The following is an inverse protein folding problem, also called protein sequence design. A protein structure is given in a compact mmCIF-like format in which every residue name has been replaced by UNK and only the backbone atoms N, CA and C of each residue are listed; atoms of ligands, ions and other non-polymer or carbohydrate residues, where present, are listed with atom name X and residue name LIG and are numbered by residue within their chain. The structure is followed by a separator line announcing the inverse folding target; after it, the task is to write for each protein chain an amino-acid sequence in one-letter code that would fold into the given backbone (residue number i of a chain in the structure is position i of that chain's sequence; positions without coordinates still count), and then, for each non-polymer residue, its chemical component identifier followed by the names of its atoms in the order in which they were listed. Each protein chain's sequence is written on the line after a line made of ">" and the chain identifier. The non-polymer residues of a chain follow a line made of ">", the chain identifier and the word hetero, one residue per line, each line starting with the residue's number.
data_IF_756186295694
#
_entry.id   IF_756186295694
#
_cell.length_a   1.000
_cell.length_b   1.000
_cell.length_c   1.000
_cell.angle_alpha   90.00
_cell.angle_beta   90.00
_cell.angle_gamma   90.00
#
_symmetry.space_group_name_H-M   'P 1'
#
loop_
_entity.id
_entity.type
_entity.pdbx_description
1 polymer ?
#
# COMPACT_ATOMS: atom_id res chain seq x y z
N UNK A 1 -7.50 14.67 34.02
CA UNK A 1 -6.04 15.36 33.57
C UNK A 1 -5.16 14.16 33.36
N UNK A 2 -5.06 13.36 32.12
CA UNK A 2 -4.12 12.17 32.14
C UNK A 2 -2.91 12.30 32.10
N UNK A 3 -2.09 11.71 33.03
CA UNK A 3 -0.18 12.12 32.55
C UNK A 3 0.09 11.83 31.18
N UNK A 4 0.27 12.64 30.56
CA UNK A 4 0.68 12.20 29.10
C UNK A 4 2.62 12.12 29.44
N UNK A 5 2.90 11.13 29.86
CA UNK A 5 4.37 10.63 29.57
C UNK A 5 5.06 11.37 28.45
N UNK A 6 5.95 12.36 28.70
CA UNK A 6 6.58 12.49 27.92
C UNK A 6 7.47 10.90 26.61
N UNK A 7 7.25 11.56 25.33
CA UNK A 7 8.21 10.36 24.40
C UNK A 7 9.64 10.03 25.29
N UNK A 8 9.76 10.85 25.89
CA UNK A 8 11.22 10.31 26.41
C UNK A 8 10.90 9.20 27.38
N UNK A 9 9.91 9.18 27.91
CA UNK A 9 9.91 8.47 29.25
C UNK A 9 9.09 6.92 28.58
N UNK A 10 8.37 6.74 27.30
CA UNK A 10 7.94 5.03 26.55
C UNK A 10 8.79 4.29 26.42
N UNK A 11 8.43 3.39 26.47
CA UNK A 11 9.25 1.89 26.18
C UNK A 11 8.55 1.38 25.10
N UNK A 12 9.87 1.72 23.80
CA UNK A 12 9.20 1.11 22.68
C UNK A 12 8.12 -0.41 22.82
N UNK A 13 7.29 -0.78 22.39
CA UNK A 13 6.62 -2.04 22.01
C UNK A 13 7.60 -2.93 21.20
N UNK A 14 7.75 -2.04 20.19
CA UNK A 14 7.90 -2.66 18.71
C UNK A 14 9.11 -1.90 18.26
N UNK A 15 9.75 -2.78 17.16
CA UNK A 15 10.89 -2.47 16.62
C UNK A 15 10.75 -0.70 15.80
N UNK A 16 9.48 -0.47 15.15
CA UNK A 16 8.60 0.38 14.61
C UNK A 16 8.67 1.82 15.18
N UNK A 17 8.35 1.51 16.47
CA UNK A 17 8.27 2.19 17.83
C UNK A 17 9.05 2.92 17.96
N UNK A 18 10.59 1.94 18.25
CA UNK A 18 11.88 2.50 18.67
C UNK A 18 12.34 3.27 17.58
N UNK A 19 12.94 2.92 16.46
CA UNK A 19 12.89 4.01 15.15
C UNK A 19 12.19 4.98 15.09
N UNK A 20 10.86 5.16 15.38
CA UNK A 20 10.42 5.86 15.56
C UNK A 20 10.25 7.23 16.70
N UNK A 21 10.42 6.75 17.77
CA UNK A 21 10.93 7.70 18.88
C UNK A 21 12.75 8.44 18.95
N UNK A 22 13.41 6.94 18.11
CA UNK A 22 14.82 7.45 18.20
C UNK A 22 15.09 8.75 16.86
N UNK A 23 14.33 9.13 16.16
CA UNK A 23 13.74 9.79 14.74
C UNK A 23 13.64 10.94 15.26
N UNK A 24 12.71 11.18 16.59
CA UNK A 24 12.37 12.72 16.69
C UNK A 24 13.04 12.54 18.26
N UNK A 25 13.82 11.77 19.01
CA UNK A 25 15.17 12.43 20.00
C UNK A 25 16.05 12.76 19.29
N UNK A 26 16.07 12.53 18.26
CA UNK A 26 17.35 12.48 17.51
C UNK A 26 17.15 14.25 16.75
N UNK A 27 15.81 14.56 16.81
CA UNK A 27 15.37 15.87 15.40
C UNK A 27 15.70 15.55 14.27
N UNK A 28 15.14 14.56 13.72
CA UNK A 28 15.52 14.10 12.81
C UNK A 28 13.94 14.38 11.91
N UNK A 29 13.07 14.20 12.11
CA UNK A 29 11.86 14.99 12.02
C UNK A 29 10.90 15.49 13.25
N UNK A 30 10.51 17.04 13.01
CA UNK A 30 10.14 17.32 13.96
C UNK A 30 8.21 16.59 14.04
N UNK A 31 8.07 16.01 12.92
CA UNK A 31 6.59 15.33 12.89
C UNK A 31 6.95 14.09 12.19
N UNK A 32 6.18 12.89 13.02
CA UNK A 32 6.17 11.81 12.37
C UNK A 32 4.83 11.91 11.26
N UNK A 33 5.06 11.47 10.23
CA UNK A 33 3.66 11.65 8.97
C UNK A 33 3.81 9.69 8.40
N UNK A 34 2.91 9.56 8.71
CA UNK A 34 2.61 7.79 8.40
C UNK A 34 1.38 7.81 7.10
N UNK A 35 0.84 6.73 6.45
CA UNK A 35 0.20 6.90 5.70
C UNK A 35 -1.02 5.62 5.43
N UNK A 36 -2.03 5.20 5.35
CA UNK A 36 -2.31 3.76 5.12
C UNK A 36 -2.82 3.52 3.58
N UNK A 37 -2.44 3.30 2.65
CA UNK A 37 -2.44 3.30 1.25
C UNK A 37 -3.23 2.31 0.50
N UNK A 38 -4.48 1.48 0.91
CA UNK A 38 -5.08 1.06 0.25
C UNK A 38 -5.52 1.27 -1.12
N UNK A 39 -5.74 -0.07 -1.87
CA UNK A 39 -6.18 0.00 -3.39
C UNK A 39 -7.62 -0.10 -3.10
N UNK A 40 -7.83 0.79 -4.09
CA UNK A 40 -9.72 0.77 -3.99
C UNK A 40 -10.17 -0.31 -4.96
N UNK A 41 -9.80 -1.66 -4.32
CA UNK A 41 -9.88 -2.69 -5.82
C UNK A 41 -11.12 -4.10 -4.71
N UNK A 42 -11.06 -3.69 -3.80
CA UNK A 42 -11.94 -4.78 -2.93
C UNK A 42 -12.11 -4.19 -0.81
N UNK A 43 -13.58 -5.25 -0.22
CA UNK A 43 -13.33 -4.75 0.93
C UNK A 43 -12.40 -4.89 2.08
N UNK A 44 -11.86 -4.61 2.83
CA UNK A 44 -10.67 -4.78 3.82
C UNK A 44 -11.22 -5.84 4.63
N UNK A 45 -10.15 -6.60 5.35
CA UNK A 45 -10.61 -7.74 5.88
C UNK A 45 -9.56 -7.56 7.14
N UNK A 46 -9.73 -8.61 8.37
CA UNK A 46 -8.93 -8.28 9.23
C UNK A 46 -7.62 -8.28 9.46
N UNK A 47 -6.62 -8.89 8.45
CA UNK A 47 -5.41 -8.57 8.19
C UNK A 47 -5.34 -6.79 7.93
N UNK A 48 -6.34 -6.63 7.34
CA UNK A 48 -5.40 -4.57 7.32
C UNK A 48 -6.09 -4.00 8.47
N UNK A 49 -6.69 -4.58 9.11
CA UNK A 49 -6.92 -4.21 10.98
C UNK A 49 -5.43 -4.16 11.45
N UNK A 50 -4.22 -4.67 11.58
CA UNK A 50 -3.35 -4.57 11.73
C UNK A 50 -2.57 -3.16 10.84
N UNK A 51 -2.46 -2.84 9.86
CA UNK A 51 -1.75 -2.08 9.25
C UNK A 51 -2.27 -0.90 9.28
N UNK A 52 -4.14 -0.58 9.49
CA UNK A 52 -4.52 0.72 10.23
C UNK A 52 -4.01 1.21 11.05
N UNK A 53 -4.58 0.18 12.48
CA UNK A 53 -3.94 0.36 13.67
C UNK A 53 -2.95 0.70 14.00
N UNK A 54 -1.77 0.53 13.00
CA UNK A 54 -0.23 0.61 13.12
C UNK A 54 0.23 1.87 12.83
N UNK A 55 -0.18 2.59 11.47
CA UNK A 55 0.08 3.59 10.78
C UNK A 55 -0.90 4.77 11.65
N UNK A 56 -2.16 4.98 12.17
CA UNK A 56 -2.97 5.61 12.58
C UNK A 56 -2.54 5.27 14.28
N UNK A 57 -2.53 4.41 14.54
CA UNK A 57 -2.42 4.57 16.32
C UNK A 57 -0.95 5.01 16.73
N UNK A 58 0.17 4.63 16.01
CA UNK A 58 1.60 5.18 15.85
C UNK A 58 1.38 6.53 15.87
N UNK A 59 1.06 7.45 14.92
CA UNK A 59 0.01 9.15 14.41
C UNK A 59 -0.39 9.70 15.71
N UNK A 60 -1.37 9.02 16.31
CA UNK A 60 -2.25 9.47 17.53
C UNK A 60 -1.43 9.04 18.46
N UNK A 61 -0.23 8.50 18.76
CA UNK A 61 0.84 8.34 19.86
C UNK A 61 1.92 8.87 20.20
N UNK A 62 2.38 9.75 19.09
CA UNK A 62 3.41 10.83 18.93
C UNK A 62 2.91 12.15 18.50
N UNK A 63 1.85 12.40 18.04
CA UNK A 63 0.82 14.08 17.96
C UNK A 63 1.24 13.85 16.47
N UNK A 64 1.64 12.67 15.64
CA UNK A 64 2.16 12.98 14.07
C UNK A 64 0.42 13.10 13.48
N UNK A 65 0.59 12.84 12.15
CA UNK A 65 -0.59 12.71 10.97
C UNK A 65 -0.32 11.40 10.60
N UNK A 66 -1.47 11.12 10.19
CA UNK A 66 -2.05 9.86 9.38
C UNK A 66 -2.73 10.35 8.29
N UNK A 67 -2.42 9.89 7.05
CA UNK A 67 -2.93 10.25 5.70
C UNK A 67 -3.61 9.21 5.22
N UNK A 68 -4.91 9.38 5.01
CA UNK A 68 -5.45 8.01 3.83
C UNK A 68 -5.45 8.03 2.51
N UNK A 69 -4.76 7.23 1.86
CA UNK A 69 -4.29 7.69 0.46
C UNK A 69 -4.94 6.51 -0.82
N UNK A 70 -5.41 6.63 -1.27
CA UNK A 70 -5.98 5.70 -2.46
C UNK A 70 -4.63 5.00 -3.38
N UNK A 71 -4.58 4.37 -3.47
CA UNK A 71 -3.28 3.82 -4.65
C UNK A 71 -4.57 3.51 -5.88
N UNK A 72 -4.51 4.39 -6.89
CA UNK A 72 -5.55 4.57 -7.73
C UNK A 72 -5.19 4.38 -8.95
N UNK A 73 -3.64 3.83 -9.17
CA UNK A 73 -2.80 3.82 -10.22
C UNK A 73 -3.16 2.71 -11.61
N UNK A 74 -4.29 1.78 -11.20
CA UNK A 74 -4.61 0.90 -12.14
C UNK A 74 -6.27 1.15 -12.24
N UNK A 75 -6.55 1.88 -13.58
CA UNK A 75 -7.87 2.39 -13.98
C UNK A 75 -8.89 1.02 -13.90
N UNK A 76 -8.40 0.12 -14.48
CA UNK A 76 -9.24 -1.39 -14.62
C UNK A 76 -9.49 -1.91 -13.33
N UNK A 77 -9.76 -1.72 -12.11
CA UNK A 77 -9.81 -2.15 -11.13
C UNK A 77 -10.50 -1.55 -9.81
N UNK A 78 -10.63 -0.29 -10.03
CA UNK A 78 -11.65 0.61 -8.86
C UNK A 78 -12.76 0.90 -9.06
N UNK A 79 -13.49 0.79 -7.67
CA UNK A 79 -14.87 1.07 -8.09
C UNK A 79 -14.94 2.19 -6.62
N UNK A 80 -16.08 2.54 -6.88
CA UNK A 80 -16.53 4.20 -5.68
C UNK A 80 -17.06 3.21 -4.43
N UNK A 81 -17.57 2.28 -4.80
CA UNK A 81 -17.91 1.59 -3.57
C UNK A 81 -16.98 0.96 -2.89
N UNK A 82 -15.75 0.52 -3.28
CA UNK A 82 -14.46 -0.07 -2.41
C UNK A 82 -14.04 1.45 -1.13
N UNK A 83 -14.04 2.28 -2.39
CA UNK A 83 -13.54 3.84 -1.08
C UNK A 83 -14.93 3.87 -0.29
N UNK A 84 -15.46 4.10 -0.29
CA UNK A 84 -16.35 4.51 0.76
C UNK A 84 -16.37 3.17 1.76
N UNK A 85 -16.43 1.93 1.45
CA UNK A 85 -16.33 0.88 2.20
C UNK A 85 -15.10 1.14 3.33
N UNK A 86 -13.77 0.88 2.56
CA UNK A 86 -12.64 1.74 3.45
C UNK A 86 -12.65 2.44 4.19
N UNK A 87 -12.86 3.54 3.99
CA UNK A 87 -13.32 5.00 4.72
C UNK A 87 -14.17 4.87 5.81
N UNK A 88 -15.69 3.59 6.05
CA UNK A 88 -15.76 3.34 6.57
C UNK A 88 -15.45 2.50 7.72
N UNK A 89 -14.77 1.75 7.27
CA UNK A 89 -14.67 0.63 8.20
C UNK A 89 -13.11 1.25 8.95
N UNK A 90 -12.11 2.26 8.33
CA UNK A 90 -11.06 3.29 9.19
C UNK A 90 -11.65 3.67 10.28
N UNK A 91 -12.97 5.06 10.37
CA UNK A 91 -14.18 5.21 11.05
C UNK A 91 -14.52 4.08 11.75
N UNK A 92 -14.72 3.52 11.19
CA UNK A 92 -15.49 2.07 12.47
C UNK A 92 -14.47 1.91 13.36
N UNK A 93 -13.08 1.97 13.13
CA UNK A 93 -12.24 1.31 13.69
C UNK A 93 -12.07 2.48 15.00
N UNK A 94 -12.06 3.48 14.89
CA UNK A 94 -12.06 4.55 15.92
C UNK A 94 -11.09 5.71 15.01
N UNK A 95 -10.54 5.82 14.20
CA UNK A 95 -9.37 6.43 13.72
C UNK A 95 -9.87 7.56 12.26
N UNK A 96 -9.49 8.23 12.09
CA UNK A 96 -9.67 9.33 10.75
C UNK A 96 -8.30 10.33 10.69
N UNK A 97 -8.47 10.66 9.45
CA UNK A 97 -6.93 11.18 8.73
C UNK A 97 -7.13 12.54 8.69
N UNK A 98 -5.83 12.91 8.38
CA UNK A 98 -5.42 14.69 8.46
C UNK A 98 -6.42 15.15 7.50
N UNK A 99 -7.15 15.74 7.34
CA UNK A 99 -7.57 16.39 5.64
C UNK A 99 -8.47 15.83 4.56
N UNK A 100 -8.21 15.77 3.66
CA UNK A 100 -8.95 15.59 2.45
C UNK A 100 -8.51 13.65 2.16
N UNK A 101 -9.57 13.07 1.45
CA UNK A 101 -8.15 11.48 0.85
C UNK A 101 -7.99 11.69 -0.34
N UNK A 102 -6.80 11.54 -0.19
CA UNK A 102 -5.55 11.50 -0.96
C UNK A 102 -5.63 10.60 -2.43
N UNK A 103 -4.72 10.54 -3.27
CA UNK A 103 -4.87 9.35 -4.44
C UNK A 103 -4.00 9.55 -5.03
N UNK A 104 -3.23 8.68 -5.61
CA UNK A 104 -2.22 8.68 -6.53
C UNK A 104 -2.13 9.41 -7.65
N UNK A 105 -3.60 9.10 -8.19
CA UNK A 105 -4.49 10.41 -9.13
C UNK A 105 -4.08 11.47 -9.28
N UNK A 106 -4.03 11.86 -8.14
CA UNK A 106 -3.75 13.87 -8.12
C UNK A 106 -2.53 13.72 -8.60
N UNK A 107 -1.67 13.28 -8.68
CA UNK A 107 -0.24 13.11 -8.67
C UNK A 107 0.40 12.83 -10.13
N UNK A 108 -0.10 12.53 -11.22
CA UNK A 108 -0.30 11.36 -12.40
C UNK A 108 0.50 12.42 -13.64
N UNK A 109 -0.01 14.05 -13.36
CA UNK A 109 0.74 14.85 -14.56
C UNK A 109 2.36 15.22 -13.75
N UNK A 110 2.89 14.95 -12.48
CA UNK A 110 3.95 14.97 -11.02
C UNK A 110 4.91 13.91 -12.18
N UNK A 111 4.08 12.47 -11.87
CA UNK A 111 4.90 11.26 -12.32
C UNK A 111 5.10 11.02 -13.87
N UNK A 112 4.61 11.88 -14.49
CA UNK A 112 4.84 12.04 -15.95
C UNK A 112 5.97 13.02 -15.99
N UNK A 113 6.13 14.06 -15.87
CA UNK A 113 7.16 14.79 -15.63
C UNK A 113 8.27 14.00 -14.76
N UNK A 114 8.61 13.59 -14.12
CA UNK A 114 9.56 12.08 -13.33
C UNK A 114 10.30 11.70 -14.23
N UNK A 115 8.79 10.98 -14.87
CA UNK A 115 9.29 9.71 -16.18
C UNK A 115 10.49 10.38 -17.07
N UNK A 116 9.57 11.75 -17.72
CA UNK A 116 10.71 12.58 -18.16
C UNK A 116 11.75 13.24 -17.99
N UNK A 117 12.21 13.26 -16.88
CA UNK A 117 13.04 13.47 -16.06
C UNK A 117 14.35 12.49 -16.37
N UNK A 118 13.94 11.37 -15.71
CA UNK A 118 14.51 10.37 -16.15
C UNK A 118 15.12 9.86 -17.37
N UNK A 119 14.26 9.70 -18.50
CA UNK A 119 14.57 9.74 -19.87
C UNK A 119 15.52 11.25 -19.92
N UNK A 120 15.41 12.36 -19.67
CA UNK A 120 16.52 13.49 -19.89
C UNK A 120 17.96 12.56 -19.60
N UNK A 121 17.92 12.59 -18.36
CA UNK A 121 18.70 11.78 -17.47
C UNK A 121 20.07 10.86 -17.99
N UNK A 122 18.81 9.75 -18.94
CA UNK A 122 19.71 8.26 -19.26
C UNK A 122 18.80 7.24 -17.99
N UNK A 123 18.46 8.03 -17.30
CA UNK A 123 17.77 6.75 -16.18
C UNK A 123 16.19 6.00 -16.79
N UNK A 124 16.14 6.03 -17.88
CA UNK A 124 14.81 5.67 -18.42
C UNK A 124 14.97 5.67 -19.75
N UNK A 125 14.30 4.20 -20.57
CA UNK A 125 14.26 4.12 -21.92
C UNK A 125 13.22 3.52 -21.94
N UNK A 126 12.95 4.04 -23.44
CA UNK A 126 11.77 2.93 -24.25
C UNK A 126 11.47 1.72 -24.13
N UNK A 127 10.91 0.48 -24.09
CA UNK A 127 11.15 -0.68 -24.70
C UNK A 127 10.22 -1.28 -25.49
N UNK A 128 10.52 -1.81 -26.71
CA UNK A 128 9.24 -2.35 -27.76
C UNK A 128 9.56 -3.95 -27.46
N UNK A 129 10.16 -4.57 -26.24
CA UNK A 129 10.02 -5.96 -26.23
C UNK A 129 8.42 -6.03 -25.87
N UNK A 130 7.88 -7.06 -25.90
CA UNK A 130 6.68 -7.68 -25.48
C UNK A 130 6.81 -8.09 -23.89
N UNK A 131 6.00 -8.19 -23.24
CA UNK A 131 6.19 -8.65 -21.55
C UNK A 131 6.63 -9.92 -21.25
N UNK A 132 6.42 -11.08 -22.59
CA UNK A 132 6.97 -12.09 -22.18
C UNK A 132 8.10 -12.08 -23.05
N UNK A 133 9.28 -11.10 -23.38
CA UNK A 133 10.59 -10.93 -24.11
C UNK A 133 10.90 -10.15 -22.60
N UNK A 134 10.09 -9.06 -22.29
CA UNK A 134 10.79 -8.49 -21.05
C UNK A 134 11.29 -9.49 -19.99
N UNK A 135 10.37 -10.62 -19.81
CA UNK A 135 10.02 -11.40 -18.49
C UNK A 135 11.40 -12.66 -18.86
N UNK A 136 11.55 -12.58 -20.28
CA UNK A 136 12.52 -13.60 -20.67
C UNK A 136 14.02 -12.98 -20.63
N UNK A 137 13.96 -11.49 -21.13
CA UNK A 137 15.13 -10.50 -20.86
C UNK A 137 15.66 -10.33 -19.30
N UNK A 138 14.75 -10.62 -18.25
CA UNK A 138 14.85 -10.37 -16.96
C UNK A 138 15.92 -11.16 -16.27
N UNK A 139 15.67 -12.69 -16.82
CA UNK A 139 16.14 -13.57 -16.32
C UNK A 139 15.06 -14.43 -15.10
N UNK A 140 15.88 -15.14 -13.90
CA UNK A 140 15.15 -15.47 -12.96
C UNK A 140 16.22 -15.32 -12.07
N UNK A 141 15.47 -16.27 -10.85
CA UNK A 141 16.07 -15.53 -9.36
C UNK A 141 18.06 -16.25 -9.27
N UNK A 142 17.90 -17.18 -10.48
CA UNK A 142 19.37 -17.90 -10.34
C UNK A 142 19.76 -17.69 -11.60
N UNK A 143 19.35 -17.12 -12.77
CA UNK A 143 19.95 -16.66 -14.11
C UNK A 143 19.89 -14.79 -13.96
N UNK A 144 21.10 -14.57 -14.52
CA UNK A 144 21.33 -12.52 -14.69
C UNK A 144 20.10 -12.75 -16.11
N UNK A 145 20.13 -11.44 -15.47
CA UNK A 145 19.18 -10.62 -16.93
C UNK A 145 19.98 -10.37 -17.93
N UNK A 146 19.76 -10.59 -19.19
CA UNK A 146 20.31 -9.36 -19.90
C UNK A 146 19.85 -8.03 -20.57
N UNK A 147 20.44 -7.34 -21.34
CA UNK A 147 20.14 -5.73 -21.85
C UNK A 147 18.82 -6.15 -22.70
N UNK A 148 17.87 -5.41 -22.54
CA UNK A 148 17.40 -5.05 -23.99
C UNK A 148 17.97 -4.19 -25.47
N UNK A 149 17.54 -4.80 -26.52
CA UNK A 149 18.19 -4.34 -27.57
C UNK A 149 17.57 -2.39 -27.40
N UNK A 150 16.61 -1.94 -26.75
CA UNK A 150 16.20 -0.74 -26.78
C UNK A 150 16.95 0.28 -26.14
N UNK A 151 17.79 -0.51 -24.87
CA UNK A 151 18.22 -0.16 -23.91
C UNK A 151 19.16 1.08 -24.14
N UNK A 152 19.86 1.44 -24.77
CA UNK A 152 20.82 2.18 -25.27
C UNK A 152 20.73 3.42 -26.24
N UNK A 153 18.78 3.42 -27.13
CA UNK A 153 18.20 4.22 -27.45
C UNK A 153 18.64 5.87 -26.52
N UNK A 154 18.89 7.10 -27.76
CA UNK A 154 18.92 8.17 -27.28
C UNK A 154 17.93 8.18 -26.21
N UNK A 155 17.97 9.45 -25.35
CA UNK A 155 17.50 10.13 -24.99
C UNK A 155 16.21 11.03 -25.38
N UNK A 156 16.39 11.71 -26.96
CA UNK A 156 15.74 12.58 -27.15
C UNK A 156 14.52 11.34 -28.59
N UNK A 157 15.39 10.26 -28.42
CA UNK A 157 14.41 9.20 -29.51
C UNK A 157 13.19 8.28 -28.47
N UNK A 158 13.56 8.42 -27.15
CA UNK A 158 13.24 7.95 -26.24
C UNK A 158 12.28 8.90 -25.55
N UNK A 159 12.03 10.48 -25.48
CA UNK A 159 11.35 11.45 -25.20
C UNK A 159 9.90 11.38 -26.35
N UNK A 160 10.84 11.50 -27.34
CA UNK A 160 9.43 11.33 -28.71
C UNK A 160 8.39 10.36 -28.26
N UNK A 161 9.04 8.71 -28.01
CA UNK A 161 8.50 8.00 -28.54
C UNK A 161 7.55 8.06 -27.22
N UNK A 162 7.89 8.21 -25.77
CA UNK A 162 7.24 8.21 -24.67
C UNK A 162 5.94 9.57 -24.56
N UNK A 163 6.06 10.36 -25.82
CA UNK A 163 5.16 11.32 -25.64
C UNK A 163 4.63 10.53 -26.62
N UNK A 164 4.81 10.14 -27.67
CA UNK A 164 4.02 9.52 -28.51
C UNK A 164 3.21 8.46 -27.79
N UNK A 165 3.86 7.86 -26.76
CA UNK A 165 2.80 7.03 -26.19
C UNK A 165 1.58 7.39 -25.14
N UNK A 166 2.17 8.71 -24.54
CA UNK A 166 0.62 9.37 -24.32
C UNK A 166 -0.47 9.79 -24.78
N UNK A 167 0.03 10.30 -26.21
CA UNK A 167 -0.94 10.97 -27.11
C UNK A 167 -1.41 9.70 -27.84
N UNK A 168 -1.46 8.64 -27.79
CA UNK A 168 -2.03 7.37 -28.02
C UNK A 168 -2.10 6.55 -28.83
N UNK A 169 -0.55 7.12 -29.31
CA UNK A 169 -0.18 6.62 -30.77
C UNK A 169 0.02 5.31 -31.10
N UNK A 170 0.17 4.47 -29.61
CA UNK A 170 0.66 2.87 -29.58
C UNK A 170 -0.36 2.24 -28.91
N UNK A 171 -0.80 1.10 -29.29
CA UNK A 171 -1.92 -0.12 -28.17
C UNK A 171 -1.10 -0.65 -27.33
N UNK A 172 -1.85 -1.15 -25.98
CA UNK A 172 -1.32 -1.92 -24.95
C UNK A 172 -0.29 -2.70 -25.73
N UNK A 173 0.38 -3.09 -24.99
CA UNK A 173 1.44 -4.09 -25.06
C UNK A 173 2.64 -3.60 -25.67
N UNK A 174 2.30 -2.76 -26.81
CA UNK A 174 3.86 -2.30 -27.91
C UNK A 174 4.79 -1.41 -27.61
N UNK A 175 4.75 -1.02 -26.35
CA UNK A 175 5.78 -0.13 -25.39
C UNK A 175 5.24 0.04 -24.02
N UNK A 176 6.64 -0.08 -23.50
CA UNK A 176 6.70 0.34 -22.25
C UNK A 176 7.73 1.19 -21.57
N UNK A 177 7.33 1.96 -20.17
CA UNK A 177 8.77 2.89 -20.13
C UNK A 177 9.16 1.84 -19.16
N UNK A 178 10.68 1.78 -18.87
CA UNK A 178 11.89 0.97 -18.09
C UNK A 178 12.58 1.66 -17.75
N UNK A 179 12.94 1.82 -16.05
CA UNK A 179 14.08 2.14 -15.51
C UNK A 179 15.36 1.78 -16.08
N UNK A 180 16.52 2.13 -16.05
CA UNK A 180 18.10 1.98 -16.46
C UNK A 180 18.97 1.78 -15.65
N UNK A 181 18.61 0.64 -15.04
CA UNK A 181 19.53 0.28 -13.53
C UNK A 181 20.27 -0.79 -13.77
N UNK A 182 20.32 -1.71 -13.33
CA UNK A 182 21.00 -2.68 -13.94
C UNK A 182 20.59 -4.18 -13.78
N UNK A 183 20.71 -5.19 -14.86
CA UNK A 183 20.08 -6.40 -15.14
C UNK A 183 21.06 -7.31 -14.83
N UNK A 184 22.26 -6.63 -14.01
CA UNK A 184 22.83 -8.32 -13.97
C UNK A 184 22.70 -8.64 -11.70
N UNK A 185 21.78 -7.56 -11.58
CA UNK A 185 21.53 -7.41 -10.13
C UNK A 185 20.93 -8.40 -9.82
N UNK A 186 21.33 -9.18 -8.28
CA UNK A 186 20.51 -10.29 -7.44
C UNK A 186 19.06 -9.84 -7.30
N UNK A 187 18.79 -8.46 -6.77
CA UNK A 187 17.74 -7.94 -6.78
C UNK A 187 16.22 -7.58 -8.30
N UNK A 188 15.51 -8.75 -8.34
CA UNK A 188 14.69 -8.91 -10.01
C UNK A 188 14.45 -7.63 -10.12
N UNK A 189 13.92 -7.16 -8.52
CA UNK A 189 12.94 -5.99 -9.12
C UNK A 189 14.25 -4.43 -9.38
N UNK A 190 15.30 -4.88 -9.29
CA UNK A 190 16.24 -3.74 -10.07
C UNK A 190 16.95 -4.01 -11.46
N UNK A 191 16.10 -5.29 -11.84
CA UNK A 191 16.65 -5.09 -13.18
C UNK A 191 15.50 -4.67 -14.40
N UNK A 192 16.03 -3.02 -14.29
CA UNK A 192 15.51 -2.31 -15.45
C UNK A 192 13.39 -2.64 -15.34
N UNK A 193 13.09 -2.14 -14.21
CA UNK A 193 11.59 -2.49 -13.98
C UNK A 193 10.87 -1.56 -14.98
N UNK A 194 9.56 -2.28 -15.23
CA UNK A 194 8.44 -1.25 -16.09
C UNK A 194 8.03 -0.30 -15.10
N UNK A 195 7.98 0.91 -15.23
CA UNK A 195 7.95 1.82 -14.72
C UNK A 195 6.74 3.18 -15.17
N UNK A 196 6.19 2.74 -16.52
CA UNK A 196 4.72 3.34 -17.56
C UNK A 196 4.75 2.19 -18.49
N UNK A 197 2.89 2.06 -18.18
CA UNK A 197 2.62 0.90 -19.34
C UNK A 197 1.20 1.55 -20.12
N UNK A 198 0.92 1.56 -21.30
CA UNK A 198 -0.27 1.62 -21.95
C UNK A 198 -1.16 0.79 -21.47
N UNK A 199 -2.20 1.73 -21.53
CA UNK A 199 -3.81 1.02 -20.76
C UNK A 199 -5.00 1.87 -21.43
N UNK A 200 -5.49 1.32 -21.99
CA UNK A 200 -6.73 2.06 -22.62
C UNK A 200 -7.85 1.22 -21.92
N UNK A 201 -8.17 1.97 -20.76
CA UNK A 201 -8.74 1.87 -19.83
C UNK A 201 -9.32 3.90 -19.29
N UNK A 202 -10.76 3.67 -18.99
CA UNK A 202 -11.45 4.93 -18.52
C UNK A 202 -11.08 4.83 -16.74
N UNK A 203 -10.05 5.66 -16.34
CA UNK A 203 -9.82 5.72 -15.37
C UNK A 203 -11.05 7.01 -14.48
N UNK A 204 -11.74 6.20 -13.28
CA UNK A 204 -12.61 6.66 -12.57
C UNK A 204 -12.37 8.35 -12.05
N UNK A 205 -11.16 8.69 -11.69
CA UNK A 205 -11.59 10.36 -11.44
C UNK A 205 -10.32 11.15 -12.50
N UNK A 206 -9.91 11.01 -13.21
CA UNK A 206 -9.11 11.05 -14.60
C UNK A 206 -10.29 11.11 -15.72
N UNK A 207 -10.76 10.27 -16.18
CA UNK A 207 -11.72 9.97 -17.17
C UNK A 207 -10.86 9.48 -17.87
N UNK A 208 -10.74 10.09 -19.37
CA UNK A 208 -10.02 9.11 -20.62
C UNK A 208 -8.41 10.30 -20.93
N UNK A 209 -8.46 11.20 -19.69
CA UNK A 209 -7.06 12.00 -19.23
C UNK A 209 -6.03 11.11 -19.81
N UNK A 210 -5.56 9.89 -19.27
CA UNK A 210 -4.47 9.51 -19.67
C UNK A 210 -4.47 8.08 -20.63
N UNK A 211 -3.93 7.89 -21.41
CA UNK A 211 -3.55 6.05 -21.35
C UNK A 211 -2.28 5.62 -21.13
N UNK A 212 -1.32 6.42 -20.67
CA UNK A 212 -0.20 5.70 -20.40
C UNK A 212 -0.31 5.65 -18.65
N UNK A 213 -0.26 4.48 -17.87
CA UNK A 213 -0.43 4.84 -16.19
C UNK A 213 0.92 4.55 -15.75
N UNK A 214 1.66 5.01 -14.39
CA UNK A 214 2.71 4.37 -14.01
C UNK A 214 2.27 3.50 -13.20
N UNK A 215 3.29 2.43 -12.97
CA UNK A 215 3.84 0.73 -12.01
C UNK A 215 3.32 1.65 -10.59
N UNK A 216 2.62 0.89 -9.64
CA UNK A 216 2.87 0.76 -8.28
C UNK A 216 3.94 1.06 -7.59
N UNK A 217 5.22 0.54 -8.15
CA UNK A 217 6.68 0.68 -7.73
C UNK A 217 6.96 2.15 -7.96
N UNK A 218 6.89 2.60 -9.19
CA UNK A 218 7.04 4.09 -9.29
C UNK A 218 6.52 4.86 -8.80
N UNK A 219 4.59 4.96 -8.64
CA UNK A 219 4.04 6.02 -7.94
C UNK A 219 4.09 5.85 -6.39
N UNK A 220 4.62 5.03 -5.72
CA UNK A 220 4.26 4.59 -4.52
C UNK A 220 5.32 5.56 -3.53
N UNK A 221 6.72 5.57 -3.85
CA UNK A 221 7.77 6.46 -3.19
C UNK A 221 8.16 7.94 -3.47
N UNK A 222 7.31 8.08 -4.42
CA UNK A 222 7.25 9.19 -4.93
C UNK A 222 5.68 9.67 -4.37
N UNK A 223 4.86 9.55 -4.38
CA UNK A 223 3.68 9.81 -3.47
C UNK A 223 3.99 10.23 -1.98
N UNK A 224 4.73 9.07 -1.32
CA UNK A 224 5.10 8.98 0.12
C UNK A 224 5.89 10.44 0.00
N UNK A 225 7.10 10.86 -0.94
CA UNK A 225 7.08 12.36 -0.89
C UNK A 225 6.70 13.47 -0.96
N UNK A 226 5.40 13.42 -2.06
CA UNK A 226 4.70 14.43 -2.08
C UNK A 226 3.46 15.10 -0.99
N UNK A 227 3.30 13.71 -0.58
CA UNK A 227 2.88 14.02 0.91
C UNK A 227 3.54 14.35 2.23
N UNK A 228 5.09 14.53 2.31
CA UNK A 228 5.93 14.46 3.19
C UNK A 228 6.00 13.48 4.63
N UNK A 229 5.20 12.25 3.89
CA UNK A 229 5.81 10.54 4.67
C UNK A 229 7.11 10.56 5.19
N UNK A 230 7.34 10.43 6.12
CA UNK A 230 8.73 9.80 7.55
C UNK A 230 8.73 8.55 7.33
N UNK A 231 7.55 8.32 7.54
CA UNK A 231 7.77 6.57 7.81
C UNK A 231 6.33 5.79 7.02
N UNK A 232 7.27 4.80 6.05
CA UNK A 232 6.59 4.34 5.24
C UNK A 232 6.47 3.28 5.11
N UNK A 233 5.71 2.75 6.24
CA UNK A 233 5.06 1.53 6.88
C UNK A 233 4.51 0.22 5.73
N UNK A 234 4.93 -0.66 5.58
CA UNK A 234 4.66 -1.49 4.98
C UNK A 234 4.83 -3.26 5.27
N UNK A 235 4.39 -4.07 4.43
CA UNK A 235 4.25 -5.61 4.76
C UNK A 235 5.45 -6.11 3.65
N UNK A 236 6.02 -7.41 4.64
CA UNK A 236 7.16 -7.97 4.03
C UNK A 236 7.31 -8.05 2.85
N UNK A 237 6.51 -8.71 1.86
CA UNK A 237 6.27 -8.75 1.01
C UNK A 237 7.17 -7.22 -0.26
N UNK A 238 6.68 -6.53 0.69
CA UNK A 238 8.00 -4.90 0.05
C UNK A 238 8.89 -4.76 0.25
N UNK A 239 9.81 -6.00 1.22
CA UNK A 239 10.92 -5.91 1.70
C UNK A 239 12.20 -5.93 0.18
N UNK A 240 11.78 -6.45 -0.46
CA UNK A 240 12.58 -6.89 -1.67
C UNK A 240 12.60 -5.48 -2.91
N UNK A 241 10.85 -4.97 -2.97
CA UNK A 241 11.29 -3.61 -3.73
C UNK A 241 11.53 -2.30 -2.85
N UNK A 242 12.10 -2.22 -0.96
CA UNK A 242 12.65 -1.35 -1.03
C UNK A 242 13.62 -0.76 -1.20
N UNK A 243 14.75 -1.73 -2.09
CA UNK A 243 16.15 -0.93 -2.80
C UNK A 243 15.44 0.05 -4.18
N UNK A 244 14.49 -0.49 -4.74
CA UNK A 244 14.17 0.26 -5.93
C UNK A 244 13.32 1.35 -5.31
N UNK A 245 12.01 1.57 -4.52
CA UNK A 245 12.32 2.55 -3.69
C UNK A 245 12.59 3.67 -3.56
N UNK A 246 13.78 3.12 -2.81
CA UNK A 246 15.39 4.04 -2.44
C UNK A 246 15.65 4.90 -3.97
N UNK A 247 16.25 4.00 -4.68
CA UNK A 247 16.70 4.64 -5.78
C UNK A 247 15.27 5.34 -6.52
N UNK A 248 14.21 5.20 -6.63
CA UNK A 248 13.54 6.41 -6.88
C UNK A 248 13.73 7.71 -6.03
N UNK A 249 13.77 7.46 -5.08
CA UNK A 249 13.81 8.56 -4.09
C UNK A 249 15.19 9.62 -4.42
N UNK A 250 16.22 8.69 -4.80
CA UNK A 250 17.83 9.02 -4.70
C UNK A 250 18.01 9.94 -6.07
N UNK A 251 16.90 9.26 -7.54
CA UNK A 251 16.92 9.83 -8.50
C UNK A 251 16.58 10.80 -8.91
N UNK A 252 15.35 10.88 -8.21
CA UNK A 252 14.50 12.05 -9.01
C UNK A 252 14.50 13.24 -7.78
N UNK A 253 14.09 14.70 -8.61
CA UNK A 253 13.87 15.75 -7.73
C UNK A 253 12.65 15.67 -6.56
N UNK A 254 13.03 14.99 -6.05
CA UNK A 254 11.41 14.78 -4.53
C UNK A 254 11.78 15.85 -3.51
N UNK A 255 10.63 16.19 -3.22
CA UNK A 255 10.32 17.39 -1.93
C UNK A 255 10.74 16.95 -0.75
N UNK A 256 10.94 15.55 -0.48
CA UNK A 256 11.30 14.90 0.57
C UNK A 256 11.55 13.25 0.62
N UNK A 257 12.47 12.70 1.72
CA UNK A 257 13.05 11.90 2.02
C UNK A 257 12.52 10.51 2.72
N UNK A 258 11.35 10.34 2.13
CA UNK A 258 10.36 9.29 3.35
C UNK A 258 11.36 7.71 3.20
N UNK A 259 11.36 7.13 4.41
CA UNK A 259 12.03 5.81 4.41
C UNK A 259 11.00 4.60 4.91
N UNK A 260 11.53 3.36 3.99
CA UNK A 260 10.59 2.05 3.99
C UNK A 260 11.01 1.25 5.39
N UNK A 261 9.26 1.30 5.98
CA UNK A 261 10.15 -0.47 7.15
C UNK A 261 9.09 -1.18 6.89
N UNK A 262 8.80 -2.46 6.85
CA UNK A 262 8.57 -3.55 6.96
C UNK A 262 8.07 -4.17 7.91
N UNK A 263 7.05 -4.98 8.06
CA UNK A 263 6.12 -5.73 9.16
C UNK A 263 5.80 -6.96 8.55
N UNK A 264 5.77 -7.71 9.61
CA UNK A 264 4.76 -9.20 8.93
C UNK A 264 3.78 -9.27 8.69
N UNK A 265 3.11 -9.36 7.66
CA UNK A 265 1.53 -9.50 7.68
C UNK A 265 0.64 -10.45 8.37
N UNK A 266 -0.60 -9.77 8.76
CA UNK A 266 -1.32 -10.94 9.73
C UNK A 266 -1.71 -12.17 8.85
N UNK A 267 -1.85 -13.26 9.65
CA UNK A 267 -2.30 -14.46 9.37
C UNK A 267 -2.97 -15.12 10.16
N UNK A 268 -3.83 -15.45 9.99
CA UNK A 268 -4.97 -16.11 11.49
C UNK A 268 -5.17 -17.64 11.12
N UNK A 269 -5.05 -18.39 11.69
CA UNK A 269 -5.53 -19.83 11.34
C UNK A 269 -7.01 -20.01 11.37
N UNK A 270 -7.30 -21.17 10.43
CA UNK A 270 -8.71 -20.86 9.86
C UNK A 270 -9.19 -20.06 9.37
N UNK A 271 -8.79 -19.10 8.43
CA UNK A 271 -9.26 -18.15 8.08
C UNK A 271 -9.14 -17.40 6.74
N UNK A 272 -9.50 -17.26 5.61
CA UNK A 272 -9.11 -17.17 4.43
C UNK A 272 -9.17 -15.74 3.93
N UNK A 273 -8.46 -15.13 3.86
CA UNK A 273 -7.86 -13.92 4.00
C UNK A 273 -7.08 -13.27 2.38
N UNK A 274 -7.23 -14.51 1.67
CA UNK A 274 -6.86 -14.23 -0.07
C UNK A 274 -8.10 -13.31 -0.60
N UNK A 275 -7.73 -12.30 -0.99
CA UNK A 275 -8.65 -11.62 -1.82
C UNK A 275 -9.49 -12.05 -2.75
N UNK A 276 -8.57 -13.10 -4.05
CA UNK A 276 -8.84 -13.68 -4.26
C UNK A 276 -10.34 -14.73 -4.47
N UNK A 277 -9.69 -15.07 -3.22
CA UNK A 277 -10.79 -16.50 -2.24
C UNK A 277 -12.30 -15.47 -2.13
N UNK A 278 -11.87 -14.38 -1.13
CA UNK A 278 -13.09 -13.83 -0.80
C UNK A 278 -14.07 -12.89 -2.39
N UNK A 279 -12.94 -12.56 -3.59
CA UNK A 279 -14.13 -12.54 -4.69
C UNK A 279 -14.94 -13.20 -4.87
N UNK A 280 -14.25 -14.61 -5.25
CA UNK A 280 -14.87 -16.26 -5.70
C UNK A 280 -16.17 -16.00 -4.77
N UNK A 281 -16.39 -15.96 -3.74
CA UNK A 281 -17.12 -16.36 -2.53
C UNK A 281 -18.19 -15.74 -2.45
N UNK A 282 -17.83 -14.21 -3.06
CA UNK A 282 -19.29 -13.43 -3.15
C UNK A 282 -19.76 -13.49 -4.80
N UNK A 283 -18.90 -13.22 -5.88
CA UNK A 283 -18.98 -13.48 -7.60
C UNK A 283 -20.21 -15.15 -7.50
N UNK A 284 -19.79 -16.38 -6.84
CA UNK A 284 -20.31 -17.50 -7.04
C UNK A 284 -21.38 -17.60 -6.28
N UNK A 285 -21.93 -16.49 -5.38
CA UNK A 285 -22.99 -16.31 -4.59
C UNK A 285 -23.05 -17.03 -3.29
N UNK A 286 -21.59 -17.40 -3.16
CA UNK A 286 -22.21 -18.70 -1.61
C UNK A 286 -22.23 -17.77 -0.18
N UNK A 287 -21.94 -16.36 -0.71
CA UNK A 287 -22.29 -15.33 0.32
C UNK A 287 -23.22 -14.56 -0.16
N UNK A 288 -23.96 -13.55 0.86
CA UNK A 288 -24.93 -12.77 0.69
C UNK A 288 -24.10 -11.49 0.09
N UNK A 289 -22.94 -11.07 0.42
CA UNK A 289 -22.46 -9.93 -0.33
C UNK A 289 -20.86 -9.93 0.46
N UNK A 290 -20.40 -8.71 0.25
CA UNK A 290 -18.86 -8.42 1.15
C UNK A 290 -19.30 -8.47 2.59
N UNK A 291 -19.95 -7.65 3.03
CA UNK A 291 -20.56 -7.51 4.55
C UNK A 291 -21.25 -8.89 5.28
N UNK A 292 -21.10 -10.13 4.25
CA UNK A 292 -21.70 -11.51 4.86
C UNK A 292 -21.01 -11.96 6.33
N UNK A 293 -21.76 -11.92 7.46
CA UNK A 293 -21.14 -12.02 8.72
C UNK A 293 -20.47 -13.27 8.98
N UNK A 294 -20.03 -14.17 7.85
CA UNK A 294 -19.24 -15.62 7.74
C UNK A 294 -17.88 -15.07 7.07
N UNK A 295 -18.09 -13.56 6.36
CA UNK A 295 -16.42 -12.96 6.21
C UNK A 295 -15.53 -12.99 7.00
N UNK A 296 -14.20 -12.65 6.98
CA UNK A 296 -13.40 -11.81 7.71
C UNK A 296 -13.38 -10.22 7.38
N UNK A 297 -14.05 -9.94 6.59
CA UNK A 297 -14.20 -8.66 6.32
C UNK A 297 -14.59 -7.59 7.49
N UNK A 298 -13.76 -6.22 7.51
CA UNK A 298 -14.27 -5.51 8.63
C UNK A 298 -15.31 -5.06 8.60
N UNK A 299 -16.14 -4.99 7.23
CA UNK A 299 -17.72 -5.10 7.26
C UNK A 299 -18.25 -5.85 7.98
N UNK A 300 -17.59 -7.17 7.57
CA UNK A 300 -18.80 -8.91 8.02
C UNK A 300 -18.70 -8.77 9.69
N UNK A 301 -17.57 -8.18 10.18
CA UNK A 301 -17.00 -8.22 11.35
C UNK A 301 -17.99 -7.88 12.19
N UNK A 302 -18.31 -6.30 11.78
CA UNK A 302 -19.11 -4.92 12.40
C UNK A 302 -20.53 -5.45 12.06
N UNK A 303 -21.48 -6.29 11.19
CA UNK A 303 -22.49 -6.48 11.03
C UNK A 303 -22.62 -8.03 11.53
N UNK A 304 -21.50 -8.79 12.13
CA UNK A 304 -21.66 -9.96 13.26
C UNK A 304 -22.07 -9.44 14.27
N UNK A 305 -21.42 -7.86 14.76
CA UNK A 305 -22.02 -7.85 15.96
C UNK A 305 -20.16 -7.23 16.97
N UNK A 306 -19.46 -7.72 16.00
CA UNK A 306 -17.89 -7.88 16.52
C UNK A 306 -17.87 -6.11 17.37
N UNK A 307 -17.10 -5.66 18.49
CA UNK A 307 -16.87 -4.17 18.81
C UNK A 307 -15.49 -4.39 18.13
N UNK A 308 -15.16 -2.86 17.41
CA UNK A 308 -14.02 -2.31 16.89
C UNK A 308 -13.12 -2.20 17.99
N UNK A 309 -13.58 -2.14 19.61
CA UNK A 309 -12.20 -1.88 20.53
C UNK A 309 -11.79 -3.67 20.59
N UNK A 310 -12.59 -4.21 20.29
CA UNK A 310 -12.17 -5.79 20.38
C UNK A 310 -11.04 -6.67 19.31
N UNK A 311 -11.18 -5.85 18.07
CA UNK A 311 -10.58 -5.69 17.16
C UNK A 311 -9.02 -5.28 17.55
N UNK A 312 -8.91 -4.09 17.72
CA UNK A 312 -7.71 -2.74 18.25
C UNK A 312 -7.12 -3.65 19.05
N UNK A 313 -7.61 -3.95 20.57
CA UNK A 313 -7.06 -4.69 21.56
C UNK A 313 -6.64 -6.40 20.81
N UNK A 314 -7.15 -6.99 19.87
CA UNK A 314 -6.44 -8.32 19.07
C UNK A 314 -5.38 -8.17 18.44
N UNK A 315 -5.48 -6.51 17.53
CA UNK A 315 -4.30 -6.12 17.05
C UNK A 315 -2.98 -5.73 17.82
N UNK A 316 -2.99 -5.14 18.99
CA UNK A 316 -2.50 -4.86 19.95
C UNK A 316 -1.43 -6.02 20.61
N UNK A 317 -2.23 -6.68 20.79
CA UNK A 317 -1.81 -8.43 21.05
C UNK A 317 -1.26 -9.37 20.22
N UNK A 318 -1.35 -9.00 18.76
CA UNK A 318 -0.56 -9.46 17.84
C UNK A 318 0.82 -8.98 17.70
N UNK A 319 1.41 -7.87 18.14
CA UNK A 319 2.52 -6.96 18.15
C UNK A 319 3.31 -7.60 16.79
N UNK A 320 3.86 -6.16 16.36
CA UNK A 320 4.76 -5.84 15.60
C UNK A 320 5.66 -6.27 15.05
N UNK A 321 6.19 -7.59 14.33
CA UNK A 321 7.81 -8.43 14.07
C UNK A 321 7.28 -8.40 12.40
N UNK A 322 9.17 -8.56 12.50
CA UNK A 322 9.58 -8.81 11.22
C UNK A 322 9.34 -10.20 10.52
N UNK A 323 8.94 -11.14 11.74
CA UNK A 323 8.64 -12.37 11.35
C UNK A 323 7.38 -13.17 11.35
N UNK A 324 7.29 -13.52 9.53
CA UNK A 324 5.74 -13.83 9.84
C UNK A 324 5.51 -15.46 11.05
N UNK A 325 4.40 -15.00 11.11
CA UNK A 325 3.85 -15.78 12.18
C UNK A 325 2.32 -16.42 12.17
N UNK A 326 1.63 -17.46 12.23
CA UNK A 326 0.14 -17.50 11.96
C UNK A 326 -0.36 -17.43 13.26
N UNK A 327 -1.29 -16.37 13.94
CA UNK A 327 -1.96 -16.11 15.14
C UNK A 327 -3.73 -17.21 15.51
N UNK A 328 -3.56 -17.56 15.94
CA UNK A 328 -4.27 -18.89 16.25
C UNK A 328 -6.03 -17.50 16.47
N UNK A 329 -6.93 -18.51 16.01
CA UNK A 329 -8.35 -17.67 15.74
C UNK A 329 -9.05 -17.54 16.90
N UNK A 330 -8.55 -18.66 18.10
CA UNK A 330 -8.99 -17.82 19.29
C UNK A 330 -8.59 -16.92 20.06
N UNK A 331 -7.57 -16.31 19.56
CA UNK A 331 -6.96 -15.22 20.29
C UNK A 331 -8.11 -14.19 19.91
N UNK A 332 -8.81 -14.04 18.40
CA UNK A 332 -9.75 -12.93 17.79
C UNK A 332 -10.97 -13.60 19.40
N UNK A 333 -11.30 -14.36 18.91
CA UNK A 333 -12.64 -14.91 19.94
C UNK A 333 -12.36 -14.86 21.53
N UNK A 334 -11.24 -14.62 21.65
CA UNK A 334 -11.07 -14.51 23.71
C UNK A 334 -11.22 -12.79 23.62
N UNK A 335 -10.62 -11.70 22.61
CA UNK A 335 -10.36 -10.44 22.62
C UNK A 335 -12.37 -10.05 22.51
N UNK A 336 -12.61 -10.65 21.39
CA UNK A 336 -14.23 -10.39 21.51
C UNK A 336 -15.58 -10.68 22.59
N UNK A 337 -15.04 -12.23 23.24
CA UNK A 337 -15.93 -12.40 24.25
C UNK A 337 -15.46 -11.52 25.34
N UNK A 338 -14.43 -10.92 25.35
CA UNK A 338 -13.57 -10.09 26.91
C UNK A 338 -14.34 -8.70 26.88
N UNK A 339 -14.42 -8.11 25.36
CA UNK A 339 -14.90 -7.14 25.27
C UNK A 339 -16.31 -6.89 25.79
N UNK A 340 -17.20 -8.07 24.84
CA UNK A 340 -18.77 -8.38 25.06
C UNK A 340 -19.18 -8.58 26.46
N UNK A 341 -18.32 -9.28 27.11
CA UNK A 341 -18.80 -9.41 28.90
C UNK A 341 -18.51 -8.16 29.38
N UNK A 342 -17.82 -7.81 29.11
CA UNK A 342 -17.93 -5.53 29.94
C UNK A 342 -19.21 -5.12 29.31
N UNK A 343 -19.28 -5.02 28.11
CA UNK A 343 -20.16 -3.88 27.20
C UNK A 343 -21.04 -4.65 27.08
N UNK A 344 -21.45 -5.72 27.02
CA UNK A 344 -22.76 -6.22 26.23
C UNK A 344 -24.30 -6.01 27.44
N UNK A 345 -25.66 -5.69 26.71
CA UNK A 345 -26.38 -5.91 27.76
C UNK A 345 -26.83 -7.46 27.80
N UNK A 346 -27.38 -7.33 29.22
CA UNK A 346 -27.48 -8.48 29.99
C UNK A 346 -28.90 -8.85 29.99
N UNK A 347 -29.97 -9.64 29.16
CA UNK A 347 -31.14 -9.59 29.58
C UNK A 347 -31.64 -10.88 30.48
N UNK A 348 -31.99 -11.43 31.23
CA UNK A 348 -32.42 -12.12 31.97
C UNK A 348 -34.20 -12.66 31.18
N UNK A 349 -34.13 -14.13 30.74
CA UNK A 349 -35.46 -14.43 29.97
C UNK A 349 -36.31 -15.16 31.42
N UNK A 350 -35.74 -15.33 32.42
CA UNK A 350 -36.30 -16.20 33.18
C UNK A 350 -37.78 -15.85 33.62
N UNK A 351 -38.00 -14.25 33.55
CA UNK A 351 -39.47 -14.10 33.72
C UNK A 351 -40.25 -14.01 32.68
N UNK A 352 -40.33 -14.77 31.13
CA UNK A 352 -41.47 -14.46 29.94
C UNK A 352 -42.37 -15.61 30.41
#
# INVERSE_FOLDING_TARGET
>A
MSDEASIEDRTPSDFIREQIYSDLKSGKYKQIVTRFPPEPNGYLHIGHALSICLNFGIAEEVNGICNLRFDDTNPAKEELEFIKSIEEDVRWLGFDWSGQTKYASDNFHQFFEWAVYLIKKGLAYVDDLTADEIREYRGTLTEVGRDSPYRNRSAEENLQIFHDMRDGKFQEGERELRAKIDMGSGNINLRDPVIYRILNAHHPRTGDTWCVYPTYDFAHGQTDSLEGVTHSLCTLEFADHRPLYEWFIEALPVPSEPKQYEFAKLQISHTVLSKRNLTRLVMEQHVSGWDDPRLPTLSGLRRRGVPAEAVKDFVARVSVSKNEGEVELALLEHCIRDNLNYSAERLSLIHI
#
